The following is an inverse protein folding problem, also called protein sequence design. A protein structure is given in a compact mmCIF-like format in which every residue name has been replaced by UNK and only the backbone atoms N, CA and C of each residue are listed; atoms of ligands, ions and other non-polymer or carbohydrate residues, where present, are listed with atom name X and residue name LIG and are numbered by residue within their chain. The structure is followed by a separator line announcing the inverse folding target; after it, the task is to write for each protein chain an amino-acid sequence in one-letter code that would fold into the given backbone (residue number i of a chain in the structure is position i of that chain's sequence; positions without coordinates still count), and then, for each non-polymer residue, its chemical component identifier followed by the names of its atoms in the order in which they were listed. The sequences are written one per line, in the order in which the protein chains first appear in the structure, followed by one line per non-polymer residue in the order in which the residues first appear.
data_IF_503113259542
#
_entry.id   IF_503113259542
#
_cell.length_a   1.000
_cell.length_b   1.000
_cell.length_c   1.000
_cell.angle_alpha   90.00
_cell.angle_beta   90.00
_cell.angle_gamma   90.00
#
_symmetry.space_group_name_H-M   'P 1'
#
loop_
_entity.id
_entity.type
_entity.pdbx_description
1 polymer ?
#
# COMPACT_ATOMS: atom_id res chain seq x y z
N UNK A 1 -10.70 -13.79 48.37
CA UNK A 1 -11.09 -12.73 47.34
C UNK A 1 -10.78 -12.17 46.10
N UNK A 2 -9.23 -11.56 46.87
CA UNK A 2 -8.30 -11.05 45.74
C UNK A 2 -8.22 -12.18 44.69
N UNK A 3 -7.81 -13.39 44.36
CA UNK A 3 -8.01 -14.04 43.58
C UNK A 3 -9.02 -14.03 42.56
N UNK A 4 -10.35 -14.10 43.03
CA UNK A 4 -11.40 -14.36 42.17
C UNK A 4 -11.72 -12.99 41.46
N UNK A 5 -10.82 -11.92 42.09
CA UNK A 5 -10.82 -10.67 41.65
C UNK A 5 -9.93 -10.57 40.24
N UNK A 6 -8.97 -11.28 40.36
CA UNK A 6 -7.86 -11.90 39.03
C UNK A 6 -8.55 -12.08 38.28
N UNK A 7 -8.63 -13.49 38.74
CA UNK A 7 -9.65 -14.32 37.02
C UNK A 7 -10.66 -13.70 36.65
N UNK A 8 -11.64 -12.67 37.60
CA UNK A 8 -12.78 -11.93 36.26
C UNK A 8 -11.99 -10.97 35.56
N UNK A 9 -10.21 -10.29 36.16
CA UNK A 9 -10.02 -9.35 34.90
C UNK A 9 -9.20 -9.71 33.88
N UNK A 10 -8.35 -11.04 34.25
CA UNK A 10 -7.99 -12.16 33.11
C UNK A 10 -8.44 -12.92 32.03
N UNK A 11 -10.16 -12.59 32.80
CA UNK A 11 -10.72 -13.62 31.78
C UNK A 11 -11.61 -12.25 30.91
N UNK A 12 -12.21 -10.71 31.40
CA UNK A 12 -12.18 -9.73 30.75
C UNK A 12 -11.10 -9.47 29.48
N UNK A 13 -10.37 -9.21 30.05
CA UNK A 13 -8.86 -8.91 28.97
C UNK A 13 -8.82 -9.94 27.67
N UNK A 14 -8.80 -11.06 28.00
CA UNK A 14 -8.87 -12.31 27.21
C UNK A 14 -9.92 -11.84 26.09
N UNK A 15 -11.32 -11.26 26.72
CA UNK A 15 -12.40 -11.94 25.74
C UNK A 15 -12.45 -10.51 24.74
N UNK A 16 -11.77 -9.29 25.32
CA UNK A 16 -11.56 -8.19 24.94
C UNK A 16 -10.22 -8.13 23.55
N UNK A 17 -9.12 -8.96 23.74
CA UNK A 17 -8.45 -9.09 23.10
C UNK A 17 -8.44 -10.15 21.85
N UNK A 18 -9.66 -11.21 22.28
CA UNK A 18 -10.33 -12.18 20.87
C UNK A 18 -11.40 -11.26 19.91
N UNK A 19 -12.07 -10.84 20.82
CA UNK A 19 -12.72 -10.13 19.72
C UNK A 19 -12.22 -9.00 18.67
N UNK A 20 -11.26 -7.92 18.90
CA UNK A 20 -10.52 -7.81 17.93
C UNK A 20 -9.66 -8.24 16.95
N UNK A 21 -9.10 -9.57 17.30
CA UNK A 21 -8.58 -10.04 15.93
C UNK A 21 -8.88 -10.95 14.89
N UNK A 22 -10.22 -11.05 15.08
CA UNK A 22 -11.00 -11.56 14.03
C UNK A 22 -11.71 -10.51 12.98
N UNK A 23 -11.40 -9.00 13.49
CA UNK A 23 -11.90 -8.26 12.51
C UNK A 23 -11.72 -8.17 11.01
N UNK A 24 -10.24 -7.96 10.86
CA UNK A 24 -9.35 -7.56 9.73
C UNK A 24 -9.57 -7.88 8.74
N UNK A 25 -9.77 -9.38 8.75
CA UNK A 25 -10.47 -10.02 7.41
C UNK A 25 -11.77 -9.77 6.84
N UNK A 26 -12.66 -9.88 7.54
CA UNK A 26 -13.91 -9.31 7.53
C UNK A 26 -14.12 -7.51 7.13
N UNK A 27 -13.05 -6.94 7.34
CA UNK A 27 -12.97 -5.46 6.81
C UNK A 27 -12.27 -5.23 5.41
N UNK A 28 -10.83 -6.27 5.37
CA UNK A 28 -10.86 -6.43 4.23
C UNK A 28 -11.70 -6.67 2.80
N UNK A 29 -12.54 -7.49 3.67
CA UNK A 29 -14.00 -8.10 2.26
C UNK A 29 -14.77 -7.34 1.95
N UNK A 30 -15.27 -6.46 3.18
CA UNK A 30 -16.13 -5.04 3.04
C UNK A 30 -16.15 -4.31 2.30
N UNK A 31 -14.73 -4.04 2.21
CA UNK A 31 -13.77 -2.90 1.52
C UNK A 31 -14.33 -3.26 0.02
N UNK A 32 -13.73 -4.53 -0.38
CA UNK A 32 -13.73 -4.88 -1.73
C UNK A 32 -14.84 -5.18 -1.99
N UNK A 33 -16.32 -5.63 -1.51
CA UNK A 33 -17.55 -5.33 -1.52
C UNK A 33 -18.02 -4.40 -2.09
N UNK A 34 -17.82 -3.24 -1.14
CA UNK A 34 -18.52 -2.00 -1.21
C UNK A 34 -17.91 -1.28 -2.77
N UNK A 35 -16.04 -2.05 -2.87
CA UNK A 35 -15.90 -1.14 -4.08
C UNK A 35 -15.98 -1.65 -5.65
N UNK A 36 -16.38 -3.03 -5.72
CA UNK A 36 -16.99 -3.90 -6.32
C UNK A 36 -18.50 -3.70 -6.90
N UNK A 37 -18.87 -3.04 -5.52
CA UNK A 37 -20.90 -3.01 -5.86
C UNK A 37 -21.09 -1.85 -6.25
N UNK A 38 -19.93 -0.71 -6.48
CA UNK A 38 -19.87 0.49 -6.59
C UNK A 38 -21.01 1.31 -5.27
N UNK A 39 -21.03 0.71 -4.05
CA UNK A 39 -21.54 1.12 -2.44
C UNK A 39 -21.53 1.94 -2.63
N UNK A 40 -22.27 3.74 -2.97
CA UNK A 40 -22.34 4.68 -3.07
C UNK A 40 -23.47 5.48 -1.91
N UNK A 41 -22.95 5.11 -0.75
CA UNK A 41 -23.71 5.65 0.74
C UNK A 41 -23.35 6.92 1.39
N UNK A 42 -23.79 7.76 1.75
CA UNK A 42 -23.52 9.04 2.52
C UNK A 42 -23.36 8.32 4.16
N UNK A 43 -24.30 7.25 4.13
CA UNK A 43 -24.25 6.91 5.58
C UNK A 43 -23.18 6.03 5.79
N UNK A 44 -22.32 5.47 4.94
CA UNK A 44 -21.22 4.70 4.82
C UNK A 44 -20.39 5.77 4.84
N UNK A 45 -19.94 6.24 4.07
CA UNK A 45 -18.87 7.56 4.29
C UNK A 45 -18.89 8.31 5.12
N UNK A 46 -19.80 8.83 5.78
CA UNK A 46 -20.15 9.44 7.19
C UNK A 46 -19.60 8.47 8.31
N UNK A 47 -20.27 7.12 8.15
CA UNK A 47 -19.43 6.23 9.39
C UNK A 47 -17.86 6.19 9.14
N UNK A 48 -17.29 6.25 8.22
CA UNK A 48 -15.91 5.43 7.98
C UNK A 48 -15.29 6.84 8.12
N UNK A 49 -15.80 8.61 7.84
CA UNK A 49 -15.18 9.77 8.01
C UNK A 49 -15.25 9.90 9.53
N UNK A 50 -16.50 9.58 10.25
CA UNK A 50 -16.42 9.39 11.74
C UNK A 50 -15.09 8.85 12.40
N UNK A 51 -14.63 7.66 11.98
CA UNK A 51 -13.53 6.70 12.20
C UNK A 51 -12.18 7.33 12.28
N UNK A 52 -12.41 8.19 11.19
CA UNK A 52 -10.81 8.73 10.40
C UNK A 52 -10.75 9.92 11.32
N UNK A 53 -11.70 10.81 11.51
CA UNK A 53 -11.85 11.87 12.30
C UNK A 53 -11.26 11.64 13.80
N UNK A 54 -11.79 9.83 14.26
CA UNK A 54 -11.58 9.78 15.89
C UNK A 54 -10.30 8.91 16.00
N UNK A 55 -9.40 9.34 14.94
CA UNK A 55 -8.20 8.69 14.65
C UNK A 55 -8.16 6.98 14.87
N UNK A 56 -9.00 6.11 14.58
CA UNK A 56 -9.57 4.83 14.43
C UNK A 56 -8.92 4.64 13.15
N UNK A 57 -7.64 4.13 13.51
CA UNK A 57 -6.99 3.49 12.02
C UNK A 57 -7.41 4.57 10.62
N UNK A 58 -6.84 5.70 10.73
CA UNK A 58 -7.35 6.75 9.83
C UNK A 58 -6.66 6.60 8.44
N UNK A 59 -5.12 5.77 8.50
CA UNK A 59 -4.70 5.60 6.99
C UNK A 59 -5.78 4.76 5.99
N UNK A 60 -5.60 3.57 7.11
CA UNK A 60 -5.53 2.48 6.29
C UNK A 60 -7.54 2.69 5.93
N UNK A 61 -8.30 3.41 7.08
CA UNK A 61 -9.78 3.85 6.41
C UNK A 61 -10.01 4.52 5.85
N UNK A 62 -8.85 5.59 5.50
CA UNK A 62 -9.50 6.74 5.01
C UNK A 62 -8.50 6.16 3.32
N UNK A 63 -7.56 5.53 3.33
CA UNK A 63 -7.16 5.11 2.12
C UNK A 63 -8.70 4.35 0.96
N UNK A 64 -8.65 3.51 2.04
CA UNK A 64 -9.95 2.49 1.25
C UNK A 64 -11.77 3.09 0.95
N UNK A 65 -12.07 4.14 1.94
CA UNK A 65 -13.06 4.71 1.79
C UNK A 65 -12.74 5.81 1.03
N UNK A 66 -11.48 6.62 0.35
CA UNK A 66 -11.37 7.75 -0.18
C UNK A 66 -11.04 6.76 -1.97
N UNK A 67 -10.55 5.52 -1.84
CA UNK A 67 -10.88 5.19 -3.05
C UNK A 67 -12.57 4.81 -4.03
N UNK A 68 -13.50 4.18 -2.79
CA UNK A 68 -14.76 3.94 -2.52
C UNK A 68 -15.85 5.19 -3.24
N UNK A 69 -15.12 6.04 -2.77
CA UNK A 69 -15.41 7.74 -3.06
C UNK A 69 -15.42 8.16 -4.68
N UNK A 70 -13.72 8.15 -4.56
CA UNK A 70 -13.52 8.02 -6.17
C UNK A 70 -14.20 7.20 -7.46
N UNK A 71 -14.64 5.99 -6.62
CA UNK A 71 -15.35 5.00 -7.79
C UNK A 71 -16.78 5.16 -8.01
N UNK A 72 -17.27 5.77 -6.94
CA UNK A 72 -18.13 7.12 -7.04
C UNK A 72 -18.61 8.07 -7.76
N UNK A 73 -17.30 8.74 -8.72
CA UNK A 73 -16.89 10.07 -9.00
C UNK A 73 -17.32 11.25 -8.07
N UNK A 74 -17.31 10.89 -6.78
CA UNK A 74 -17.38 12.04 -5.85
C UNK A 74 -15.66 12.27 -5.18
N UNK A 75 -15.08 13.16 -5.91
CA UNK A 75 -13.88 13.42 -5.94
C UNK A 75 -13.65 14.41 -4.66
N UNK A 76 -14.41 15.17 -4.13
CA UNK A 76 -14.15 16.38 -3.41
C UNK A 76 -14.07 15.07 -1.88
N UNK A 77 -14.99 14.02 -2.10
CA UNK A 77 -15.02 13.59 -0.66
C UNK A 77 -13.82 12.14 -0.94
N UNK A 78 -14.01 12.12 -2.14
CA UNK A 78 -12.39 11.29 -2.31
C UNK A 78 -10.93 11.76 -1.63
N UNK A 79 -10.93 13.31 -2.13
CA UNK A 79 -10.04 14.11 -1.56
C UNK A 79 -9.78 14.24 -0.05
N UNK A 80 -11.22 14.69 0.61
CA UNK A 80 -11.17 14.91 1.74
C UNK A 80 -10.61 13.86 2.91
N UNK A 81 -11.66 12.26 2.26
CA UNK A 81 -10.02 11.34 2.87
C UNK A 81 -9.57 11.16 2.66
N UNK A 82 -8.48 11.58 1.57
CA UNK A 82 -7.00 11.21 1.40
C UNK A 82 -6.35 12.52 2.19
N UNK A 83 -6.68 13.63 2.38
CA UNK A 83 -6.34 14.89 2.99
C UNK A 83 -6.39 13.96 4.59
N UNK A 84 -7.35 13.55 5.23
CA UNK A 84 -7.09 13.22 6.55
C UNK A 84 -6.24 12.10 6.36
N UNK A 85 -5.80 11.04 5.48
CA UNK A 85 -4.57 10.26 5.36
C UNK A 85 -3.61 10.97 5.59
N UNK A 86 -2.78 11.47 4.86
CA UNK A 86 -1.91 12.62 4.54
C UNK A 86 -1.82 13.45 5.72
N UNK A 87 -2.41 13.68 6.53
CA UNK A 87 -2.44 14.56 7.85
C UNK A 87 -1.89 13.12 8.78
N UNK A 88 -2.33 12.28 8.73
CA UNK A 88 -2.26 11.12 9.65
C UNK A 88 -0.83 10.31 9.68
N UNK A 89 -0.15 10.60 8.49
CA UNK A 89 1.33 9.73 8.30
C UNK A 89 2.07 10.16 9.24
N UNK A 90 2.70 9.30 10.01
CA UNK A 90 3.66 9.76 11.49
C UNK A 90 5.27 10.01 10.96
N UNK A 91 5.61 9.87 9.92
CA UNK A 91 6.26 10.49 8.81
C UNK A 91 6.19 11.19 7.52
N UNK A 92 6.10 12.59 8.05
CA UNK A 92 6.03 13.81 6.97
C UNK A 92 7.44 14.09 5.99
N UNK A 93 8.07 13.10 5.04
CA UNK A 93 8.78 13.67 3.73
C UNK A 93 9.04 14.51 3.30
N UNK A 94 7.66 15.31 3.29
CA UNK A 94 7.15 16.55 2.45
C UNK A 94 8.27 17.79 3.15
N UNK A 95 8.00 17.63 4.70
CA UNK A 95 8.77 18.51 5.67
C UNK A 95 10.71 19.06 5.01
N UNK A 96 11.00 20.00 4.54
CA UNK A 96 11.98 20.51 4.49
C UNK A 96 13.15 20.76 5.21
N UNK A 97 12.56 20.77 6.65
CA UNK A 97 12.90 21.03 7.51
C UNK A 97 12.72 19.60 8.53
N UNK A 98 14.14 19.18 8.73
CA UNK A 98 13.80 17.41 9.89
C UNK A 98 13.25 17.59 11.42
N UNK A 99 11.81 18.61 11.20
CA UNK A 99 11.42 18.37 12.52
C UNK A 99 10.20 17.12 11.95
N UNK A 100 10.86 15.97 12.32
CA UNK A 100 10.49 14.64 11.95
C UNK A 100 9.37 14.70 13.34
N UNK A 101 7.66 14.45 12.85
CA UNK A 101 7.30 14.15 13.59
C UNK A 101 7.40 12.84 14.01
N UNK A 102 8.39 12.88 14.86
CA UNK A 102 9.12 11.23 15.98
C UNK A 102 8.03 11.88 16.99
N UNK A 103 6.62 11.21 16.79
CA UNK A 103 6.54 10.94 18.26
C UNK A 103 7.51 9.89 18.93
N UNK A 104 7.60 10.76 20.18
CA UNK A 104 8.15 9.52 21.03
C UNK A 104 7.43 9.04 22.22
N UNK A 105 6.43 8.20 21.42
CA UNK A 105 6.25 7.19 22.15
C UNK A 105 6.91 5.88 22.09
N UNK A 106 7.56 5.59 23.09
CA UNK A 106 8.14 4.15 23.25
C UNK A 106 7.49 3.02 23.29
N UNK A 107 6.97 2.70 22.14
CA UNK A 107 5.88 1.98 21.98
C UNK A 107 6.58 0.24 21.92
N UNK A 108 6.54 -0.26 23.29
CA UNK A 108 7.58 -1.25 23.21
C UNK A 108 7.05 -2.19 22.35
N UNK A 109 7.79 -2.99 21.70
CA UNK A 109 7.92 -4.27 20.63
C UNK A 109 7.46 -5.37 20.92
N UNK A 110 6.47 -5.12 22.87
CA UNK A 110 5.63 -6.53 23.24
C UNK A 110 4.12 -6.15 22.31
N UNK A 111 3.90 -5.04 22.30
CA UNK A 111 1.92 -4.91 21.59
C UNK A 111 2.79 -4.93 19.87
N UNK A 112 1.31 -5.81 19.28
CA UNK A 112 1.07 -6.50 18.13
C UNK A 112 1.39 -5.16 17.18
N UNK A 113 1.95 -5.13 16.04
CA UNK A 113 1.59 -3.70 14.83
C UNK A 113 -0.23 -3.62 14.45
N UNK A 114 -0.35 -5.35 14.42
CA UNK A 114 -1.92 -4.53 14.15
C UNK A 114 -2.97 -4.49 15.30
N UNK A 115 -2.11 -3.93 16.12
CA UNK A 115 -2.79 -3.29 16.73
C UNK A 115 -2.48 -1.86 17.01
N UNK A 116 -1.33 -1.56 16.40
CA UNK A 116 -1.37 0.23 16.12
C UNK A 116 -1.81 0.84 14.92
N UNK A 117 -1.60 1.77 14.96
CA UNK A 117 -2.24 2.27 13.36
C UNK A 117 -2.06 2.39 12.49
N UNK A 118 -2.37 1.97 11.25
CA UNK A 118 -1.52 1.68 10.04
C UNK A 118 -0.87 2.73 9.84
N UNK A 119 0.80 2.94 9.10
CA UNK A 119 1.11 4.14 9.08
C UNK A 119 1.42 4.58 7.25
N UNK A 120 0.82 3.02 6.55
CA UNK A 120 0.93 3.20 5.26
C UNK A 120 2.45 3.32 4.27
N UNK A 121 2.48 1.95 3.21
CA UNK A 121 3.28 1.71 2.71
C UNK A 121 4.21 3.08 1.57
N UNK A 122 4.81 3.94 1.61
CA UNK A 122 5.40 4.62 0.56
C UNK A 122 5.15 4.78 -0.80
N UNK A 123 4.93 3.56 -1.58
CA UNK A 123 3.96 3.41 -3.04
C UNK A 123 2.34 3.53 -2.57
N UNK A 124 1.42 3.44 -1.68
CA UNK A 124 0.00 3.81 -1.57
C UNK A 124 0.42 5.54 -1.01
N UNK A 125 1.34 5.83 -0.38
CA UNK A 125 1.33 7.58 -0.06
C UNK A 125 1.48 8.12 -1.89
N UNK A 126 2.62 7.60 -2.48
CA UNK A 126 2.48 8.21 -3.67
C UNK A 126 0.95 7.64 -4.80
N UNK A 127 0.36 6.90 -4.57
CA UNK A 127 -0.68 6.69 -5.12
C UNK A 127 -1.49 7.74 -4.60
N UNK A 128 -1.77 7.64 -3.28
CA UNK A 128 -2.62 8.89 -2.70
C UNK A 128 -2.60 10.05 -3.95
N UNK A 129 -1.79 10.76 -3.67
CA UNK A 129 -1.19 12.33 -4.77
C UNK A 129 -1.30 11.92 -6.28
N UNK A 130 -1.47 10.59 -6.61
CA UNK A 130 -2.15 10.15 -8.34
C UNK A 130 -3.21 9.84 -8.10
N UNK A 131 -4.08 9.53 -7.14
CA UNK A 131 -5.60 9.68 -7.46
C UNK A 131 -6.01 11.07 -6.96
N UNK A 132 -5.04 12.03 -5.92
CA UNK A 132 -5.88 13.28 -5.53
C UNK A 132 -5.47 14.30 -7.03
N UNK A 133 -4.50 13.93 -7.66
CA UNK A 133 -4.14 14.96 -9.08
C UNK A 133 -5.29 14.61 -9.89
N UNK A 134 -5.32 12.75 -9.85
CA UNK A 134 -6.59 12.52 -10.91
C UNK A 134 -8.22 13.45 -10.78
N UNK A 135 -8.35 13.11 -9.31
CA UNK A 135 -9.45 13.70 -8.96
C UNK A 135 -9.77 15.10 -9.20
N UNK A 136 -8.83 16.17 -9.09
CA UNK A 136 -8.54 17.62 -9.13
C UNK A 136 -8.83 17.60 -10.79
N UNK A 137 -7.57 16.86 -11.67
CA UNK A 137 -7.84 16.94 -13.41
C UNK A 137 -9.57 16.52 -13.57
N UNK A 138 -10.28 15.94 -13.47
CA UNK A 138 -11.65 15.37 -13.71
C UNK A 138 -12.61 16.49 -12.63
N UNK A 139 -12.05 17.73 -11.79
CA UNK A 139 -13.46 18.36 -11.61
C UNK A 139 -12.60 19.71 -12.33
N UNK A 140 -11.65 19.77 -13.16
CA UNK A 140 -11.19 20.96 -13.89
C UNK A 140 -10.13 21.45 -13.34
N UNK A 141 -9.54 21.35 -11.84
CA UNK A 141 -8.88 22.24 -11.34
C UNK A 141 -7.36 21.14 -11.33
N UNK A 142 -6.85 22.04 -11.76
CA UNK A 142 -5.41 21.46 -13.06
C UNK A 142 -4.30 22.42 -12.23
N UNK A 143 -5.13 23.21 -11.52
CA UNK A 143 -3.18 24.23 -10.84
C UNK A 143 -3.50 22.84 -9.18
N UNK A 144 -4.24 22.79 -8.72
CA UNK A 144 -4.11 21.42 -7.36
C UNK A 144 -3.39 20.38 -8.00
N UNK A 145 -4.32 19.79 -9.31
CA UNK A 145 -3.66 18.68 -9.72
C UNK A 145 -2.23 18.57 -9.75
N UNK A 146 -1.79 19.73 -10.65
CA UNK A 146 -0.40 19.99 -10.08
C UNK A 146 0.71 19.92 -9.12
N UNK A 147 -0.12 20.61 -7.76
CA UNK A 147 0.78 20.32 -6.75
C UNK A 147 0.86 18.60 -6.47
N UNK A 148 -0.29 18.27 -6.99
CA UNK A 148 -0.64 16.59 -6.19
C UNK A 148 0.22 15.71 -7.02
N UNK A 149 0.31 15.77 -8.31
CA UNK A 149 1.60 14.88 -8.99
C UNK A 149 3.12 15.52 -8.20
N UNK A 150 3.35 16.72 -8.71
CA UNK A 150 4.58 17.31 -7.73
C UNK A 150 4.96 16.37 -6.38
N UNK A 151 3.68 16.15 -5.90
CA UNK A 151 3.60 15.60 -4.18
C UNK A 151 4.33 14.08 -4.56
N UNK A 152 3.66 13.49 -5.57
CA UNK A 152 3.81 12.44 -5.73
C UNK A 152 5.00 11.89 -6.26
N UNK A 153 5.93 12.70 -6.99
CA UNK A 153 7.23 12.72 -7.48
C UNK A 153 8.50 13.14 -6.19
N UNK A 154 7.80 13.79 -5.14
CA UNK A 154 8.57 14.26 -4.43
C UNK A 154 8.71 13.14 -3.35
N UNK A 155 8.06 12.50 -3.13
CA UNK A 155 7.39 11.52 -2.02
C UNK A 155 8.45 9.91 -2.91
N UNK A 156 8.75 9.97 -3.85
CA UNK A 156 9.43 8.89 -4.66
C UNK A 156 10.74 9.40 -4.20
N UNK A 157 11.49 10.59 -4.91
CA UNK A 157 12.47 10.79 -4.75
C UNK A 157 12.99 10.57 -3.52
N UNK A 158 11.77 10.84 -2.63
CA UNK A 158 12.48 10.74 -1.07
C UNK A 158 12.81 9.36 -0.43
N UNK A 159 12.52 8.49 -1.05
CA UNK A 159 12.25 6.66 -0.26
C UNK A 159 13.52 6.55 -0.10
N UNK A 160 15.06 6.92 -0.17
CA UNK A 160 15.99 6.87 0.32
C UNK A 160 15.50 6.80 2.09
N UNK A 161 14.95 8.35 1.80
CA UNK A 161 15.03 8.59 3.81
C UNK A 161 13.78 8.04 4.20
N UNK A 162 13.01 7.73 3.67
CA UNK A 162 12.14 7.05 4.03
C UNK A 162 12.30 6.10 4.73
N UNK A 163 12.78 4.93 3.79
CA UNK A 163 13.49 3.20 4.88
C UNK A 163 14.55 3.78 5.31
N UNK A 164 14.89 4.58 5.40
CA UNK A 164 16.61 5.19 6.49
C UNK A 164 15.56 5.21 8.00
N UNK A 165 14.41 6.15 7.89
CA UNK A 165 13.42 6.15 9.15
C UNK A 165 13.43 4.68 9.86
N UNK A 166 12.94 3.73 8.69
CA UNK A 166 11.87 3.24 9.42
C UNK A 166 13.18 1.46 10.06
N UNK A 167 14.63 1.90 9.05
CA UNK A 167 15.67 0.83 10.02
C UNK A 167 15.99 1.19 11.37
N UNK A 168 15.82 2.79 11.85
CA UNK A 168 16.03 3.44 12.64
C UNK A 168 14.97 2.52 13.92
N UNK A 169 13.99 2.39 13.53
CA UNK A 169 12.85 2.30 14.71
C UNK A 169 12.99 1.31 15.72
N UNK A 170 13.84 0.17 15.52
CA UNK A 170 13.86 -0.62 15.97
C UNK A 170 14.98 -0.85 16.99
N UNK A 171 15.84 0.22 17.31
CA UNK A 171 17.08 0.35 18.24
C UNK A 171 16.88 0.31 19.51
N UNK A 172 16.10 0.75 20.13
CA UNK A 172 16.30 0.66 22.04
C UNK A 172 15.79 -0.74 22.07
N UNK A 173 14.46 -1.39 21.42
CA UNK A 173 14.03 -2.60 21.23
C UNK A 173 15.29 -4.01 21.07
N UNK A 174 16.10 -3.57 20.11
CA UNK A 174 17.41 -4.14 19.63
C UNK A 174 18.23 -4.18 20.62
N UNK A 175 18.48 -3.53 21.21
CA UNK A 175 19.39 -3.11 22.69
C UNK A 175 19.05 -4.06 23.89
N UNK A 176 17.63 -3.52 23.96
CA UNK A 176 16.85 -4.44 25.17
C UNK A 176 16.95 -5.76 25.11
N UNK A 177 16.84 -6.69 24.20
CA UNK A 177 16.97 -7.83 23.54
C UNK A 177 18.35 -8.65 24.01
N UNK A 178 19.14 -7.96 23.48
CA UNK A 178 20.92 -8.29 23.47
C UNK A 178 21.21 -8.65 24.90
N UNK A 179 20.44 -7.33 26.36
CA UNK A 179 20.69 -7.18 27.62
C UNK A 179 19.60 -8.23 28.21
N UNK A 180 18.59 -9.08 27.29
CA UNK A 180 17.95 -9.42 28.64
C UNK A 180 17.78 -11.01 27.99
N UNK A 181 18.74 -11.35 26.62
CA UNK A 181 19.50 -12.89 26.04
C UNK A 181 20.36 -13.19 25.95
N UNK A 182 21.57 -13.37 26.79
CA UNK A 182 22.81 -13.45 26.96
C UNK A 182 22.69 -14.73 25.36
N UNK A 183 22.06 -15.98 24.68
CA UNK A 183 22.22 -16.11 23.72
C UNK A 183 21.62 -15.51 21.86
N UNK A 184 21.34 -14.00 22.27
CA UNK A 184 20.75 -12.99 21.87
C UNK A 184 21.82 -13.24 19.68
N UNK A 185 22.66 -13.29 20.09
CA UNK A 185 23.76 -13.38 18.85
C UNK A 185 23.26 -14.52 17.91
N UNK A 186 22.98 -15.39 18.53
CA UNK A 186 23.03 -17.00 18.33
C UNK A 186 21.51 -17.28 17.42
N UNK A 187 20.46 -16.91 18.41
CA UNK A 187 19.00 -16.85 18.31
C UNK A 187 18.80 -15.92 17.31
N UNK A 188 19.13 -14.90 17.11
CA UNK A 188 19.07 -13.75 15.82
C UNK A 188 19.73 -14.53 14.92
N UNK A 189 20.98 -14.78 14.85
CA UNK A 189 21.39 -15.22 13.44
C UNK A 189 20.72 -16.54 12.96
N UNK A 190 20.21 -17.97 14.03
CA UNK A 190 19.59 -18.62 13.42
C UNK A 190 18.52 -18.71 13.03
N UNK A 191 17.21 -17.57 13.93
CA UNK A 191 16.35 -17.13 13.42
C UNK A 191 15.89 -16.20 12.09
N UNK A 192 17.18 -15.30 11.80
CA UNK A 192 17.00 -14.81 10.54
C UNK A 192 17.58 -14.97 9.53
N UNK A 193 18.35 -16.38 9.61
CA UNK A 193 18.58 -17.09 8.68
C UNK A 193 17.14 -18.13 8.16
N UNK A 194 16.64 -18.58 8.95
CA UNK A 194 15.42 -19.69 8.84
C UNK A 194 14.43 -18.83 8.43
N UNK A 195 13.85 -17.35 8.52
CA UNK A 195 13.17 -16.60 8.09
C UNK A 195 13.57 -16.10 6.79
N UNK A 196 14.76 -16.10 5.95
CA UNK A 196 14.84 -15.06 5.26
C UNK A 196 14.82 -16.38 4.22
N UNK A 197 14.74 -17.84 4.43
CA UNK A 197 15.08 -18.48 3.05
C UNK A 197 13.65 -18.86 2.69
N UNK A 198 12.55 -18.44 3.77
CA UNK A 198 11.36 -18.40 3.35
C UNK A 198 10.72 -17.18 2.56
N UNK A 199 11.47 -16.27 2.79
CA UNK A 199 11.30 -14.83 1.85
C UNK A 199 11.68 -15.03 0.54
N UNK A 200 13.21 -15.79 0.30
CA UNK A 200 14.04 -16.24 -0.83
C UNK A 200 13.05 -16.58 -1.59
N UNK A 201 11.99 -17.74 -1.33
CA UNK A 201 11.23 -18.55 -1.77
C UNK A 201 9.73 -17.40 -2.82
N UNK A 202 9.65 -16.60 -1.19
CA UNK A 202 8.44 -15.96 -1.63
C UNK A 202 8.85 -14.82 -2.53
N UNK A 203 10.29 -14.38 -3.08
CA UNK A 203 9.89 -12.99 -3.84
C UNK A 203 10.81 -14.07 -5.00
N UNK A 204 10.68 -14.80 -5.11
CA UNK A 204 10.74 -15.63 -6.52
C UNK A 204 9.77 -15.33 -7.72
N UNK A 205 8.54 -14.97 -7.21
CA UNK A 205 7.23 -14.52 -7.96
C UNK A 205 7.30 -13.07 -8.63
N UNK A 206 8.55 -12.63 -8.07
CA UNK A 206 8.33 -10.95 -8.17
C UNK A 206 9.78 -10.61 -8.88
N UNK A 207 9.32 -9.35 -10.10
CA UNK A 207 10.85 -8.52 -10.44
C UNK A 207 11.19 -7.45 -9.61
N UNK A 208 11.51 -7.87 -8.78
CA UNK A 208 12.35 -6.68 -7.78
C UNK A 208 13.09 -5.64 -7.95
N UNK A 209 13.19 -4.19 -8.13
CA UNK A 209 14.20 -3.43 -8.32
C UNK A 209 14.76 -3.07 -7.19
N UNK A 210 16.52 -2.52 -7.67
CA UNK A 210 17.12 -1.99 -6.67
C UNK A 210 17.08 -0.16 -6.20
N UNK A 211 16.11 0.01 -7.23
CA UNK A 211 15.76 1.14 -6.50
C UNK A 211 13.86 1.31 -6.87
N UNK A 212 13.41 2.16 -5.55
CA UNK A 212 12.35 2.31 -5.72
C UNK A 212 11.77 3.51 -6.80
N UNK A 213 10.62 3.22 -7.26
CA UNK A 213 10.06 3.82 -8.48
C UNK A 213 9.04 3.63 -8.73
N UNK A 214 7.67 4.41 -8.84
CA UNK A 214 6.48 3.91 -9.57
C UNK A 214 6.22 5.15 -10.82
N UNK A 215 6.87 4.10 -12.01
CA UNK A 215 6.41 4.53 -13.19
C UNK A 215 5.24 5.35 -13.53
N UNK A 216 4.43 4.21 -12.86
CA UNK A 216 2.53 5.23 -12.82
C UNK A 216 3.11 6.70 -12.77
N UNK A 217 3.53 6.98 -11.65
CA UNK A 217 3.30 8.87 -11.03
C UNK A 217 3.92 9.26 -12.33
N UNK A 218 5.50 8.80 -12.83
CA UNK A 218 5.85 9.65 -13.40
C UNK A 218 5.33 9.90 -15.11
N UNK A 219 4.46 8.67 -15.24
CA UNK A 219 4.00 8.42 -16.62
C UNK A 219 2.45 9.90 -16.30
N UNK A 220 1.46 9.80 -15.88
CA UNK A 220 0.35 10.51 -15.66
C UNK A 220 1.12 12.02 -14.89
N UNK A 221 1.90 12.02 -14.21
CA UNK A 221 2.59 13.21 -14.39
C UNK A 221 3.31 14.27 -15.50
N UNK A 222 3.80 13.09 -16.30
CA UNK A 222 3.87 13.80 -17.45
C UNK A 222 3.49 13.95 -19.02
N UNK A 223 2.05 13.04 -19.24
CA UNK A 223 0.56 13.41 -19.43
C UNK A 223 0.18 14.76 -19.50
N UNK A 224 -0.14 14.86 -17.83
CA UNK A 224 -0.22 15.82 -16.98
C UNK A 224 0.26 17.55 -17.45
N UNK A 225 1.56 17.49 -17.70
CA UNK A 225 2.63 18.65 -18.23
C UNK A 225 2.37 18.90 -19.72
N UNK A 226 2.37 17.67 -20.11
CA UNK A 226 1.99 17.91 -21.84
C UNK A 226 0.57 18.33 -22.38
N UNK A 227 -0.45 17.67 -21.89
CA UNK A 227 -1.57 18.83 -21.60
C UNK A 227 -1.99 20.07 -21.42
N UNK A 228 -1.31 20.55 -19.90
CA UNK A 228 -0.87 21.62 -19.50
C UNK A 228 0.24 22.28 -20.41
N UNK A 229 1.01 22.21 -21.45
CA UNK A 229 1.31 23.01 -22.18
C UNK A 229 2.75 23.31 -21.70
N UNK A 230 3.46 22.32 -20.80
CA UNK A 230 4.34 22.32 -20.06
C UNK A 230 5.30 21.33 -20.55
N UNK A 231 5.46 21.29 -21.61
CA UNK A 231 6.60 20.53 -22.79
C UNK A 231 7.63 19.83 -22.32
N UNK A 232 8.45 20.91 -21.62
CA UNK A 232 9.86 20.77 -21.21
C UNK A 232 9.85 19.58 -19.99
N UNK A 233 9.08 19.78 -19.14
CA UNK A 233 8.77 18.72 -17.83
C UNK A 233 7.70 17.70 -18.06
N UNK A 234 7.44 17.54 -19.22
CA UNK A 234 6.25 16.62 -19.98
C UNK A 234 7.44 15.34 -20.55
N UNK A 235 8.14 16.24 -21.21
CA UNK A 235 9.67 15.24 -22.15
C UNK A 235 10.03 14.70 -20.94
N UNK A 236 10.98 15.61 -19.90
CA UNK A 236 12.01 15.58 -19.08
C UNK A 236 11.41 14.02 -18.29
N UNK A 237 10.21 13.70 -17.59
CA UNK A 237 9.75 12.82 -17.44
C UNK A 237 9.44 11.64 -18.02
N UNK A 238 8.65 12.15 -18.88
CA UNK A 238 8.58 11.13 -20.33
C UNK A 238 10.31 10.38 -20.87
N UNK A 239 11.12 10.89 -20.73
CA UNK A 239 12.41 9.90 -20.76
C UNK A 239 12.95 9.56 -19.80
N UNK A 240 12.48 9.54 -18.71
CA UNK A 240 12.33 8.23 -17.37
C UNK A 240 11.61 7.02 -17.31
N UNK A 241 10.55 7.25 -18.34
CA UNK A 241 9.38 5.88 -18.89
C UNK A 241 10.31 5.18 -19.41
N UNK A 242 10.86 5.80 -20.92
CA UNK A 242 11.25 5.61 -22.24
C UNK A 242 12.63 4.69 -22.04
N UNK A 243 13.54 5.19 -21.12
CA UNK A 243 14.86 4.44 -20.03
C UNK A 243 14.25 3.08 -19.40
N UNK A 244 13.41 3.40 -18.65
CA UNK A 244 12.64 2.00 -18.00
C UNK A 244 11.77 0.94 -19.16
N UNK A 245 11.19 1.52 -20.52
CA UNK A 245 10.83 0.85 -21.04
C UNK A 245 11.19 0.64 -22.60
N UNK A 246 13.02 0.49 -23.08
CA UNK A 246 13.46 1.13 -24.32
C UNK A 246 12.42 -0.09 -25.50
N UNK A 247 12.29 -1.38 -25.11
CA UNK A 247 11.43 -2.01 -26.13
C UNK A 247 10.20 -2.04 -26.30
N UNK A 248 9.18 -1.11 -25.35
CA UNK A 248 7.89 -1.57 -25.37
C UNK A 248 7.26 0.01 -26.84
N UNK A 249 7.02 -1.12 -28.01
CA UNK A 249 6.11 0.22 -29.43
C UNK A 249 5.59 1.06 -28.59
N UNK A 250 4.53 0.99 -28.02
CA UNK A 250 3.76 2.07 -27.52
C UNK A 250 4.44 3.16 -26.82
N UNK A 251 5.17 3.22 -26.01
CA UNK A 251 6.06 3.86 -25.15
C UNK A 251 6.55 4.69 -26.16
N UNK A 252 7.66 3.87 -27.42
CA UNK A 252 8.54 4.61 -28.53
C UNK A 252 7.58 5.51 -29.30
N UNK A 253 6.84 5.29 -29.49
CA UNK A 253 5.21 6.21 -30.07
C UNK A 253 5.14 7.61 -29.79
N UNK A 254 4.42 7.46 -28.15
CA UNK A 254 4.53 8.55 -27.35
C UNK A 254 5.58 9.41 -27.14
N UNK A 255 6.91 8.79 -26.77
CA UNK A 255 7.93 9.25 -26.88
C UNK A 255 8.47 10.58 -28.37
N UNK A 256 7.95 9.92 -29.55
CA UNK A 256 8.17 10.59 -30.45
C UNK A 256 6.96 11.75 -30.67
N UNK A 257 5.75 11.71 -29.71
CA UNK A 257 5.00 12.68 -30.06
C UNK A 257 5.39 13.58 -28.82
N UNK A 258 5.79 13.18 -27.75
CA UNK A 258 6.41 14.20 -26.39
C UNK A 258 7.86 14.43 -26.47
N UNK A 259 8.85 13.96 -26.83
CA UNK A 259 9.93 14.78 -27.61
C UNK A 259 9.98 16.01 -28.74
N UNK A 260 8.95 15.90 -29.57
CA UNK A 260 8.83 16.88 -30.47
C UNK A 260 8.38 17.89 -29.93
N UNK A 261 8.92 19.28 -29.91
CA UNK A 261 7.94 20.44 -29.54
C UNK A 261 7.23 20.81 -30.85
N UNK A 262 5.92 20.78 -30.62
CA UNK A 262 4.39 21.05 -31.30
C UNK A 262 4.09 20.71 -33.09
N UNK A 263 3.37 19.89 -32.75
CA UNK A 263 2.46 20.53 -34.34
C UNK A 263 0.50 20.47 -33.26
N UNK A 264 -0.06 21.07 -33.83
CA UNK A 264 -1.81 21.17 -33.99
C UNK A 264 -2.54 20.02 -33.46
N UNK A 265 -1.94 18.51 -33.51
CA UNK A 265 -2.54 17.18 -33.54
C UNK A 265 -3.02 17.30 -31.85
N UNK A 266 -3.84 17.03 -31.35
CA UNK A 266 -4.43 16.04 -30.21
C UNK A 266 -4.63 15.15 -30.74
N UNK A 267 -4.03 15.00 -28.90
CA UNK A 267 -3.95 13.09 -28.71
C UNK A 267 -5.30 12.52 -27.70
N UNK A 268 -5.41 11.42 -27.64
CA UNK A 268 -5.87 10.79 -26.66
C UNK A 268 -5.30 9.32 -25.96
N UNK A 269 -5.47 9.47 -24.53
CA UNK A 269 -4.12 8.95 -23.63
C UNK A 269 -5.39 8.28 -23.04
N UNK A 270 -5.27 7.01 -23.05
CA UNK A 270 -5.92 5.88 -22.22
C UNK A 270 -4.76 5.36 -21.17
N UNK A 271 -5.01 5.42 -19.69
CA UNK A 271 -4.57 4.56 -19.31
C UNK A 271 -5.71 3.76 -18.53
N UNK A 272 -5.42 2.36 -18.69
CA UNK A 272 -6.05 0.96 -18.35
C UNK A 272 -5.48 0.82 -16.72
N UNK A 273 -6.02 0.89 -15.70
CA UNK A 273 -5.77 0.18 -14.55
C UNK A 273 -6.71 -0.95 -14.15
N UNK A 274 -5.84 -2.30 -14.55
CA UNK A 274 -6.46 -3.30 -14.36
C UNK A 274 -6.41 -4.42 -13.18
N UNK A 275 -7.28 -4.89 -13.13
CA UNK A 275 -7.49 -5.86 -11.85
C UNK A 275 -7.45 -5.62 -10.90
N UNK A 276 -6.79 -6.54 -9.65
CA UNK A 276 -6.70 -6.33 -7.88
C UNK A 276 -5.47 -6.73 -8.04
N UNK A 277 -4.55 -5.43 -7.09
CA UNK A 277 -3.08 -5.20 -7.25
C UNK A 277 -2.87 -6.36 -6.05
N UNK A 278 -1.38 -6.82 -5.52
CA UNK A 278 -1.09 -7.49 -4.47
C UNK A 278 -1.27 -7.10 -3.12
N UNK A 279 -2.03 -7.78 -2.10
CA UNK A 279 -2.51 -7.05 -1.09
C UNK A 279 -0.96 -8.05 0.00
N UNK A 280 -1.28 -7.36 1.32
CA UNK A 280 -0.34 -8.66 2.44
C UNK A 280 -0.96 -9.20 2.90
N UNK A 281 -0.32 -10.43 3.63
CA UNK A 281 -1.21 -11.95 4.23
C UNK A 281 0.13 -12.12 5.07
N UNK A 282 -0.80 -13.31 5.82
CA UNK A 282 0.33 -13.53 7.19
C UNK A 282 1.48 -15.04 6.55
N UNK A 283 1.90 -15.60 6.83
CA UNK A 283 2.87 -16.66 6.99
C UNK A 283 3.41 -16.80 8.92
N UNK A 284 3.56 -17.77 8.98
CA UNK A 284 3.49 -18.12 10.82
C UNK A 284 5.19 -19.48 10.51
N UNK A 285 5.57 -18.95 11.26
CA UNK A 285 7.03 -19.78 11.96
C UNK A 285 7.10 -19.95 13.06
N UNK A 286 7.72 -21.37 13.52
CA UNK A 286 8.49 -21.15 14.79
C UNK A 286 9.58 -21.74 14.63
N UNK A 287 10.33 -20.55 15.78
CA UNK A 287 11.75 -20.58 15.95
C UNK A 287 12.40 -20.86 17.40
N UNK A 288 13.33 -21.85 16.92
CA UNK A 288 14.19 -22.22 18.07
C UNK A 288 14.88 -21.18 19.10
N UNK A 289 14.55 -20.82 19.95
CA UNK A 289 15.03 -20.05 21.22
C UNK A 289 15.88 -20.56 21.76
N UNK A 290 17.23 -20.02 22.15
CA UNK A 290 17.84 -20.56 23.67
C UNK A 290 18.13 -19.63 24.81
N UNK A 291 17.45 -19.83 25.39
CA UNK A 291 17.43 -19.30 27.15
C UNK A 291 17.62 -20.03 28.18
N UNK A 292 18.47 -19.25 28.97
CA UNK A 292 19.08 -20.28 30.01
C UNK A 292 19.57 -21.57 29.87
N UNK A 293 19.95 -21.69 28.85
CA UNK A 293 21.00 -22.95 28.40
C UNK A 293 19.53 -23.88 27.82
N UNK A 294 18.37 -23.64 27.93
CA UNK A 294 17.30 -24.65 27.33
C UNK A 294 16.48 -24.19 26.18
N UNK A 295 16.54 -24.98 25.21
CA UNK A 295 15.71 -25.06 24.05
C UNK A 295 14.02 -24.80 24.19
N UNK A 296 13.94 -23.34 23.56
CA UNK A 296 12.41 -22.86 23.58
C UNK A 296 11.95 -23.14 22.50
N UNK A 297 10.55 -23.06 22.10
CA UNK A 297 10.27 -22.74 21.08
C UNK A 297 9.35 -21.90 20.73
N UNK A 298 9.33 -20.70 20.18
CA UNK A 298 8.25 -19.33 19.84
C UNK A 298 7.84 -19.54 18.45
N UNK A 299 6.92 -18.93 18.49
CA UNK A 299 5.69 -18.58 17.34
C UNK A 299 5.81 -17.36 16.91
N UNK A 300 6.40 -16.70 15.66
CA UNK A 300 6.24 -15.30 14.95
C UNK A 300 5.07 -15.63 13.87
N UNK A 301 4.50 -14.45 13.97
CA UNK A 301 3.67 -14.15 11.96
C UNK A 301 4.51 -13.19 10.99
N UNK A 302 4.80 -13.16 9.87
CA UNK A 302 5.35 -12.48 9.17
C UNK A 302 4.93 -12.44 8.13
N UNK A 303 4.49 -10.84 7.48
CA UNK A 303 3.63 -10.32 6.38
C UNK A 303 4.19 -11.30 5.15
N UNK A 304 3.51 -11.06 4.48
CA UNK A 304 3.65 -12.11 3.25
C UNK A 304 2.71 -11.46 1.71
N UNK A 305 3.24 -11.12 0.55
CA UNK A 305 2.32 -10.67 -0.58
C UNK A 305 1.28 -11.72 -1.02
N UNK A 306 0.43 -11.64 -1.14
CA UNK A 306 -0.63 -12.50 -1.88
C UNK A 306 -1.28 -11.81 -2.86
N UNK A 307 -1.00 -12.29 -4.82
CA UNK A 307 -1.50 -12.20 -5.88
C UNK A 307 -3.03 -11.91 -6.02
N UNK A 308 -3.49 -10.95 -6.80
CA UNK A 308 -4.65 -11.49 -7.16
C UNK A 308 -5.15 -11.08 -8.48
N UNK A 309 -6.29 -11.39 -9.04
CA UNK A 309 -6.55 -11.19 -10.69
C UNK A 309 -6.77 -10.35 -11.05
N UNK A 310 -5.85 -10.15 -12.50
CA UNK A 310 -6.58 -8.98 -13.43
C UNK A 310 -7.73 -9.55 -13.71
N UNK A 311 -8.32 -8.28 -14.69
CA UNK A 311 -9.50 -8.09 -15.38
C UNK A 311 -9.23 -8.50 -16.93
N UNK A 312 -8.93 -7.44 -17.84
CA UNK A 312 -9.30 -8.25 -18.97
C UNK A 312 -7.68 -8.15 -19.48
N UNK A 313 -7.07 -8.92 -20.34
CA UNK A 313 -5.73 -9.11 -20.83
C UNK A 313 -5.08 -8.08 -21.38
N UNK A 314 -5.96 -6.92 -22.21
CA UNK A 314 -5.62 -5.57 -22.51
C UNK A 314 -7.01 -4.86 -23.22
N UNK A 315 -7.43 -3.85 -23.69
CA UNK A 315 -8.39 -3.07 -24.01
C UNK A 315 -7.64 -2.61 -25.39
N UNK A 316 -8.98 -2.63 -26.55
CA UNK A 316 -8.79 -1.84 -27.63
C UNK A 316 -9.53 -0.44 -27.68
N UNK A 317 -8.94 0.53 -28.11
CA UNK A 317 -9.26 1.81 -28.06
C UNK A 317 -9.05 2.06 -29.74
N UNK A 318 -9.93 2.38 -30.14
CA UNK A 318 -10.16 2.59 -31.72
C UNK A 318 -8.65 1.91 -32.79
N UNK A 319 -9.03 0.86 -32.11
CA UNK A 319 -8.16 -0.37 -33.07
C UNK A 319 -7.14 -0.45 -32.33
N UNK A 320 -6.63 -0.13 -31.72
CA UNK A 320 -5.07 -0.07 -30.84
C UNK A 320 -5.54 -0.74 -29.32
N UNK A 321 -5.05 -1.66 -29.34
CA UNK A 321 -4.44 -2.46 -27.70
C UNK A 321 -3.87 -1.64 -27.06
N UNK A 322 -3.93 -1.75 -25.69
CA UNK A 322 -3.39 -1.26 -24.50
C UNK A 322 -2.28 -1.99 -24.53
N UNK A 323 -0.85 -1.60 -23.99
CA UNK A 323 0.19 -2.36 -23.69
C UNK A 323 0.51 -2.23 -22.53
N UNK A 324 1.19 -3.25 -21.50
CA UNK A 324 1.60 -2.90 -20.16
C UNK A 324 2.73 -1.70 -20.23
N UNK A 325 2.39 -0.72 -19.26
CA UNK A 325 3.66 0.15 -18.84
C UNK A 325 4.39 0.06 -17.48
N UNK A 326 3.52 -0.41 -16.20
CA UNK A 326 4.30 -1.05 -15.14
C UNK A 326 2.92 -2.10 -14.84
N UNK A 327 3.64 -3.58 -14.01
CA UNK A 327 3.14 -4.33 -13.27
C UNK A 327 3.41 -3.83 -11.68
N UNK A 328 2.38 -3.38 -11.04
CA UNK A 328 2.12 -2.31 -9.39
C UNK A 328 2.66 -3.33 -8.80
N UNK A 329 1.99 -4.93 -8.84
CA UNK A 329 2.80 -6.15 -7.80
C UNK A 329 4.03 -6.21 -7.55
N UNK A 330 4.85 -5.97 -9.07
CA UNK A 330 6.22 -5.83 -8.36
C UNK A 330 7.15 -4.12 -8.06
N UNK A 331 5.98 -2.87 -8.21
CA UNK A 331 6.85 -1.89 -7.58
C UNK A 331 6.23 -2.36 -5.21
N UNK A 332 5.21 -3.00 -5.42
CA UNK A 332 4.90 -3.15 -4.13
C UNK A 332 5.76 -4.34 -3.59
N UNK A 333 6.36 -5.14 -4.30
CA UNK A 333 7.20 -5.82 -3.65
C UNK A 333 8.80 -5.75 -3.70
N UNK A 334 9.04 -5.14 -4.42
CA UNK A 334 10.29 -4.18 -4.46
C UNK A 334 10.06 -3.31 -3.13
N UNK A 335 9.29 -2.58 -2.89
CA UNK A 335 9.51 -2.22 -1.99
C UNK A 335 9.05 -3.13 -0.29
N UNK A 336 8.51 -4.03 -0.38
CA UNK A 336 8.46 -4.91 0.77
C UNK A 336 10.27 -5.52 1.18
N UNK A 337 10.69 -5.82 -0.24
CA UNK A 337 11.77 -5.99 -0.03
C UNK A 337 12.85 -5.40 0.48
N UNK A 338 12.75 -3.46 -0.05
CA UNK A 338 13.48 -2.49 1.21
C UNK A 338 13.35 -3.22 2.18
N UNK A 339 12.00 -2.86 3.03
CA UNK A 339 11.11 -3.18 4.40
C UNK A 339 11.73 -4.59 5.32
N UNK A 340 11.70 -5.31 4.66
CA UNK A 340 12.00 -7.10 5.03
C UNK A 340 13.13 -6.91 6.09
N UNK A 341 14.36 -6.79 5.78
CA UNK A 341 15.21 -6.84 7.08
C UNK A 341 14.27 -5.84 8.15
N UNK A 342 14.07 -4.94 8.22
CA UNK A 342 13.75 -4.27 9.43
C UNK A 342 12.22 -5.24 10.01
N UNK A 343 11.89 -5.91 9.23
CA UNK A 343 10.18 -6.81 9.86
C UNK A 343 10.94 -7.47 10.56
N UNK A 344 11.46 -8.63 9.65
CA UNK A 344 12.30 -9.37 10.57
C UNK A 344 12.90 -9.24 11.68
N UNK A 345 13.95 -8.20 11.43
CA UNK A 345 14.85 -7.77 12.72
C UNK A 345 13.72 -7.67 13.79
N UNK A 346 12.64 -6.86 13.41
CA UNK A 346 11.36 -7.04 14.91
C UNK A 346 10.60 -8.01 15.21
N UNK A 347 10.83 -8.77 14.27
CA UNK A 347 9.78 -9.89 14.69
C UNK A 347 10.76 -10.73 15.46
N UNK A 348 12.12 -11.12 15.22
CA UNK A 348 12.75 -11.59 16.30
C UNK A 348 13.20 -11.21 17.45
N UNK A 349 13.83 -9.53 17.13
CA UNK A 349 13.37 -9.29 18.86
C UNK A 349 12.34 -9.22 19.56
N UNK A 350 11.17 -8.66 19.06
CA UNK A 350 9.85 -8.98 19.86
C UNK A 350 9.55 -10.08 20.32
N UNK A 351 10.16 -11.42 18.90
CA UNK A 351 9.95 -12.75 20.21
C UNK A 351 10.77 -12.92 21.08
N UNK A 352 12.36 -12.62 21.11
CA UNK A 352 12.89 -13.42 22.29
C UNK A 352 12.84 -12.55 22.85
N UNK A 353 12.12 -10.82 23.38
CA UNK A 353 11.55 -10.26 24.84
C UNK A 353 10.29 -10.64 24.90
N UNK A 354 9.15 -11.23 24.23
CA UNK A 354 8.05 -11.92 24.49
C UNK A 354 8.47 -13.40 25.15
N UNK A 355 9.33 -14.23 24.96
CA UNK A 355 9.58 -15.25 25.45
C UNK A 355 10.02 -15.33 26.26
N UNK A 356 11.22 -14.08 26.51
CA UNK A 356 12.01 -13.80 27.87
C UNK A 356 11.18 -13.62 28.86
N UNK A 357 10.38 -12.76 28.89
CA UNK A 357 8.60 -12.38 30.07
C UNK A 357 8.09 -13.62 30.07
N UNK A 358 7.53 -14.72 29.54
CA UNK A 358 6.81 -16.19 29.45
C UNK A 358 7.56 -16.70 30.37
N UNK A 359 9.34 -16.63 29.98
CA UNK A 359 10.15 -18.07 31.17
C UNK A 359 9.86 -16.96 32.51
N UNK A 360 10.45 -15.82 32.55
CA UNK A 360 10.45 -15.10 33.72
C UNK A 360 9.21 -15.16 34.90
N UNK A 361 7.56 -15.23 33.96
CA UNK A 361 6.59 -15.35 34.63
C UNK A 361 6.56 -17.05 34.80
N UNK A 362 6.94 -17.50 34.60
CA UNK A 362 6.91 -19.48 34.33
C UNK A 362 7.84 -19.65 35.76
N UNK A 363 9.02 -18.79 35.90
CA UNK A 363 9.92 -20.06 37.06
C UNK A 363 9.19 -18.86 38.36
N UNK A 364 8.24 -18.33 38.04
CA UNK A 364 7.94 -16.87 39.64
C UNK A 364 6.39 -17.27 39.36
N UNK A 365 5.78 -18.65 38.83
CA UNK A 365 4.56 -18.88 39.12
C UNK A 365 4.24 -19.74 39.88
N UNK A 366 3.41 -18.62 41.22
CA UNK A 366 2.83 -19.75 42.37
C UNK A 366 1.52 -19.69 42.16
N UNK A 367 1.06 -19.97 41.05
CA UNK A 367 -0.44 -20.27 40.64
C UNK A 367 -0.84 -21.69 40.16
N UNK A 368 0.03 -22.33 40.33
CA UNK A 368 -0.15 -23.78 39.82
C UNK A 368 0.03 -23.84 38.43
N UNK A 369 0.87 -23.06 37.04
CA UNK A 369 0.42 -22.99 36.20
C UNK A 369 -0.11 -21.93 35.32
N UNK A 370 -1.10 -21.42 35.89
CA UNK A 370 -2.47 -20.34 35.32
C UNK A 370 -1.76 -18.88 34.77
N UNK A 371 -1.08 -18.61 35.50
CA UNK A 371 -0.83 -16.93 35.15
C UNK A 371 0.63 -17.74 33.85
N UNK A 372 1.51 -18.59 33.90
CA UNK A 372 1.79 -19.13 32.55
C UNK A 372 0.91 -19.62 31.34
N UNK A 373 0.07 -20.05 31.56
CA UNK A 373 -0.84 -20.38 30.43
C UNK A 373 -1.64 -18.85 30.27
N UNK A 374 -1.81 -18.31 31.18
CA UNK A 374 -2.47 -16.54 30.54
C UNK A 374 -1.57 -16.06 29.54
N UNK A 375 -0.48 -15.84 30.04
CA UNK A 375 0.84 -15.30 29.53
C UNK A 375 0.76 -15.89 27.89
N UNK A 376 0.90 -16.95 27.74
CA UNK A 376 1.33 -17.74 26.51
C UNK A 376 0.10 -17.62 25.91
N UNK A 377 -1.33 -17.75 25.86
CA UNK A 377 -2.56 -17.20 24.99
C UNK A 377 -2.01 -15.95 25.14
N UNK A 378 -2.00 -14.78 25.76
CA UNK A 378 -1.85 -13.77 25.61
C UNK A 378 -0.76 -13.12 24.34
N UNK A 379 0.21 -14.02 24.86
CA UNK A 379 1.59 -13.78 23.40
C UNK A 379 0.62 -14.62 22.57
N UNK A 380 -0.06 -15.65 22.21
CA UNK A 380 -0.33 -15.96 20.93
C UNK A 380 -1.89 -15.14 20.34
N UNK A 381 -2.21 -14.57 20.79
CA UNK A 381 -3.42 -13.62 20.34
C UNK A 381 -2.32 -12.29 19.90
N UNK A 382 -1.70 -11.54 20.31
CA UNK A 382 -0.62 -10.81 19.72
C UNK A 382 0.52 -11.32 18.80
N UNK A 383 0.28 -12.13 18.44
CA UNK A 383 1.48 -12.98 17.24
C UNK A 383 0.65 -13.02 16.17
N UNK A 384 0.43 -12.02 15.48
CA UNK A 384 -0.18 -11.93 14.21
C UNK A 384 0.77 -10.30 13.26
N UNK A 385 1.05 -10.71 11.74
CA UNK A 385 1.25 -9.94 11.09
C UNK A 385 0.32 -8.58 10.77
N UNK A 386 0.95 -7.50 10.45
CA UNK A 386 0.06 -6.27 10.46
C UNK A 386 -0.23 -6.37 8.61
N UNK A 387 -1.70 -7.33 8.60
CA UNK A 387 -2.18 -7.50 7.12
C UNK A 387 -3.02 -6.30 6.30
N UNK A 388 -3.24 -4.84 6.83
CA UNK A 388 -3.54 -3.80 6.67
C UNK A 388 -2.84 -3.62 5.05
N UNK A 389 -3.74 -3.01 4.25
CA UNK A 389 -3.02 -2.51 2.71
C UNK A 389 -4.71 -1.81 2.06
N UNK A 390 -3.95 -1.18 1.10
CA UNK A 390 -4.55 -0.21 0.25
C UNK A 390 -5.59 -1.54 -0.86
N UNK A 391 -7.12 -1.63 -0.79
CA UNK A 391 -7.51 -3.07 -0.86
C UNK A 391 -8.36 -2.97 -2.53
N UNK A 392 -7.79 -1.23 -2.71
CA UNK A 392 -8.40 -1.25 -4.18
C UNK A 392 -7.24 -0.83 -5.27
N UNK A 393 -5.92 -0.93 -5.08
CA UNK A 393 -5.03 -0.57 -6.37
C UNK A 393 -4.94 -1.57 -7.22
N UNK A 394 -4.86 -0.79 -8.54
CA UNK A 394 -4.47 -1.88 -9.70
C UNK A 394 -3.14 -2.89 -9.91
N UNK A 395 -3.54 -4.05 -10.66
CA UNK A 395 -2.31 -4.94 -10.49
C UNK A 395 -1.11 -4.04 -11.57
N UNK A 396 -1.68 -4.34 -12.57
CA UNK A 396 -0.99 -3.36 -13.75
C UNK A 396 -1.95 -2.13 -14.06
N UNK A 397 -0.33 -1.11 -14.93
CA UNK A 397 -1.18 -0.22 -15.62
C UNK A 397 -0.74 -0.49 -17.04
N UNK A 398 -1.63 0.09 -17.97
CA UNK A 398 -1.45 -0.17 -19.40
C UNK A 398 -1.85 1.03 -19.78
N UNK A 399 -1.45 1.54 -21.14
CA UNK A 399 -1.04 2.56 -21.87
C UNK A 399 -1.20 2.65 -23.19
N UNK A 400 -2.12 3.38 -24.34
CA UNK A 400 -2.12 3.24 -25.69
C UNK A 400 -2.40 4.72 -25.91
N UNK A 401 -1.72 5.63 -26.57
CA UNK A 401 -1.91 7.34 -27.11
C UNK A 401 -2.83 6.93 -28.71
N UNK A 402 -3.84 7.55 -28.63
CA UNK A 402 -4.05 7.56 -30.00
C UNK A 402 -4.35 9.14 -30.60
N UNK A 403 -4.45 9.05 -31.78
CA UNK A 403 -4.41 10.63 -32.22
C UNK A 403 -6.29 10.94 -31.79
N UNK A 404 -6.66 12.00 -31.31
CA UNK A 404 -8.28 12.95 -31.21
C UNK A 404 -8.38 12.94 -32.53
N UNK A 405 -9.69 12.30 -33.00
CA UNK A 405 -10.83 12.48 -34.12
C UNK A 405 -11.79 12.84 -34.19
N UNK A 406 -12.16 13.57 -32.78
CA UNK A 406 -13.37 13.77 -31.73
C UNK A 406 -14.18 12.29 -31.88
N UNK A 407 -13.59 11.47 -31.76
CA UNK A 407 -14.14 10.23 -31.05
C UNK A 407 -13.56 9.26 -30.21
N UNK A 408 -14.05 8.70 -29.31
CA UNK A 408 -13.50 7.58 -29.05
C UNK A 408 -14.12 6.26 -28.43
N UNK A 409 -13.91 5.33 -28.75
CA UNK A 409 -14.52 4.05 -28.92
C UNK A 409 -13.26 2.86 -27.94
N UNK A 410 -14.02 2.38 -26.51
CA UNK A 410 -12.97 1.42 -26.03
C UNK A 410 -13.96 0.00 -25.60
N UNK A 411 -13.42 -0.88 -26.20
CA UNK A 411 -13.62 -2.04 -26.30
C UNK A 411 -13.31 -3.23 -25.66
N UNK A 412 -13.61 -4.59 -25.01
CA UNK A 412 -13.09 -5.59 -24.42
C UNK A 412 -12.30 -6.66 -25.36
N UNK A 413 -11.97 -7.46 -25.07
CA UNK A 413 -10.94 -8.30 -26.00
C UNK A 413 -12.44 -9.02 -26.55
N UNK A 414 -13.30 -9.65 -26.43
CA UNK A 414 -14.55 -10.15 -26.66
C UNK A 414 -15.27 -8.89 -27.78
N UNK A 415 -14.51 -7.56 -27.97
CA UNK A 415 -15.36 -6.32 -28.92
C UNK A 415 -16.81 -5.74 -27.83
N UNK A 416 -16.77 -6.31 -26.53
CA UNK A 416 -18.17 -5.43 -26.00
C UNK A 416 -17.56 -3.97 -25.58
N UNK A 417 -18.17 -3.34 -26.38
CA UNK A 417 -18.60 -1.58 -26.11
C UNK A 417 -18.43 -1.66 -24.47
N UNK A 418 -17.37 -0.74 -23.75
CA UNK A 418 -17.19 -0.03 -22.57
C UNK A 418 -17.29 1.51 -23.13
N UNK A 419 -16.96 1.93 -23.99
CA UNK A 419 -17.12 3.33 -23.84
C UNK A 419 -17.58 3.87 -25.26
N UNK A 420 -18.12 4.41 -26.00
CA UNK A 420 -18.44 5.05 -27.28
C UNK A 420 -18.89 6.68 -26.86
N UNK A 421 -17.62 7.48 -27.41
CA UNK A 421 -18.54 8.84 -26.74
C UNK A 421 -17.22 9.94 -27.77
N UNK A 422 -18.05 11.27 -28.00
CA UNK A 422 -17.66 12.15 -28.55
C UNK A 422 -16.64 13.44 -27.88
N UNK A 423 -15.47 13.61 -27.99
CA UNK A 423 -14.68 14.37 -27.33
C UNK A 423 -13.97 15.54 -28.63
N UNK A 424 -13.73 16.93 -27.55
CA UNK A 424 -13.43 17.94 -28.53
C UNK A 424 -12.05 17.57 -29.23
N UNK A 425 -12.05 17.91 -30.40
CA UNK A 425 -10.96 17.34 -31.23
C UNK A 425 -9.84 18.25 -31.42
N UNK A 426 -10.20 19.79 -30.71
CA UNK A 426 -9.15 20.82 -30.38
C UNK A 426 -8.35 20.22 -29.06
N UNK A 427 -8.69 19.48 -28.28
CA UNK A 427 -8.16 19.14 -26.98
C UNK A 427 -7.61 17.84 -26.55
N UNK A 428 -6.78 17.96 -25.78
CA UNK A 428 -6.19 16.41 -25.68
C UNK A 428 -6.72 15.93 -24.76
N UNK A 429 -7.14 14.62 -24.43
CA UNK A 429 -8.10 13.55 -23.74
C UNK A 429 -7.26 12.74 -23.10
N UNK A 430 -7.38 12.77 -21.70
CA UNK A 430 -7.09 11.54 -20.91
C UNK A 430 -7.84 10.64 -20.25
N UNK A 431 -8.29 9.55 -20.41
CA UNK A 431 -9.10 8.66 -20.30
C UNK A 431 -8.51 7.64 -19.50
N UNK A 432 -9.16 7.75 -18.31
CA UNK A 432 -8.93 6.29 -17.28
C UNK A 432 -10.02 5.45 -16.79
N UNK A 433 -9.31 3.87 -17.62
CA UNK A 433 -10.53 2.38 -17.37
C UNK A 433 -9.78 2.07 -15.62
N UNK A 434 -10.26 2.28 -15.12
CA UNK A 434 -10.62 1.28 -13.71
C UNK A 434 -11.34 0.12 -14.17
N UNK A 435 -10.91 -1.52 -14.03
CA UNK A 435 -11.52 -2.63 -14.30
C UNK A 435 -11.23 -3.38 -13.21
N UNK A 436 -11.94 -3.65 -12.38
CA UNK A 436 -11.31 -4.59 -11.07
C UNK A 436 -11.23 -6.08 -11.23
N UNK A 437 -12.54 -6.39 -12.27
CA UNK A 437 -12.64 -7.89 -13.21
C UNK A 437 -13.57 -7.70 -13.92
N UNK A 438 -13.22 -9.03 -15.37
CA UNK A 438 -14.04 -8.86 -16.60
C UNK A 438 -15.63 -8.82 -16.61
N UNK A 439 -16.28 -9.41 -15.19
CA UNK A 439 -17.50 -9.38 -14.94
C UNK A 439 -18.04 -7.77 -14.06
N UNK A 440 -17.47 -7.26 -13.67
CA UNK A 440 -17.64 -6.20 -13.03
C UNK A 440 -17.39 -4.66 -13.97
N UNK A 441 -18.55 -3.67 -14.07
CA UNK A 441 -18.47 -2.84 -15.02
C UNK A 441 -17.56 -1.99 -14.68
N UNK A 442 -16.50 -1.36 -15.35
CA UNK A 442 -15.57 -0.74 -15.16
C UNK A 442 -15.41 0.81 -14.64
N UNK A 443 -15.21 1.63 -13.84
CA UNK A 443 -15.49 3.09 -13.59
C UNK A 443 -14.10 3.58 -14.99
N UNK A 444 -15.03 4.73 -15.66
CA UNK A 444 -14.25 5.69 -16.42
C UNK A 444 -14.67 6.84 -16.41
N UNK A 445 -13.24 7.84 -16.39
CA UNK A 445 -12.97 9.11 -16.71
C UNK A 445 -12.29 9.79 -17.90
N UNK A 446 -13.48 10.91 -18.12
CA UNK A 446 -12.66 11.26 -19.46
C UNK A 446 -12.44 12.66 -18.96
N UNK A 447 -11.23 13.59 -19.74
CA UNK A 447 -10.56 14.53 -19.14
C UNK A 447 -10.49 15.26 -20.08
N UNK A 448 -10.82 16.33 -20.39
CA UNK A 448 -10.39 17.02 -21.67
C UNK A 448 -9.65 18.71 -20.99
N UNK A 449 -8.45 18.81 -21.76
CA UNK A 449 -7.84 19.99 -22.03
C UNK A 449 -7.13 20.25 -22.85
#
# INVERSE_FOLDING_TARGET
MKTKILYSIIITIIGLLFSACANHAKVNNDFEQKLTQKKCSNEFFSQEMKKVDKKDDPVYVGLNAGLIARNCSDYNLSNSFFDKVEESYQVDVDLRNGAQKIIKTATTTLINDSILDYDGSLYERIMVNVYKGLNFMSEGDFNNARVEFKRALLRQDRAKDYFKVQIAKNKADLEKAKKEDPNFNKNFSESSKQINSQYEALFEEFSTSKNFTNPYATYLASIFYYMSKDYTLAKDLFKEIKILNPKNKEINKEWKVINRAHKNKKYIFVVYENGFGVIKDEFKLTLPLILNNTLTTTSIALPTLKKRSQSFEYLSVNDNNTTKLVDLDNVVASEFKFEQPAIVTKAIVSAILKTTVNAAVANNDSTGGILSLASGIITAATTKADVRSWRGLPQSIEVVMVKNTGRVVVKTPNNDELLSKEVDPKKNVLIIVRSFAPYILPNISVIEK
#
